data_IF_786728266748
#
_entry.id   IF_786728266748
#
_cell.length_a   1.000
_cell.length_b   1.000
_cell.length_c   1.000
_cell.angle_alpha   90.00
_cell.angle_beta   90.00
_cell.angle_gamma   90.00
#
_symmetry.space_group_name_H-M   'P 1'
#
loop_
_entity.id
_entity.type
_entity.pdbx_description
1 polymer ?
#
# COMPACT_ATOMS: atom_id res chain seq x y z
N UNK A 1 -8.28 20.57 -13.58
CA UNK A 1 -8.46 20.00 -12.31
C UNK A 1 -8.91 18.76 -12.65
N UNK A 2 -8.19 18.44 -11.96
CA UNK A 2 -8.46 16.50 -12.03
C UNK A 2 -9.22 16.58 -10.79
N UNK A 3 -10.27 15.98 -10.72
CA UNK A 3 -10.72 15.35 -9.28
C UNK A 3 -10.21 14.20 -8.60
N UNK A 4 -9.41 14.11 -7.76
CA UNK A 4 -8.84 12.75 -6.98
C UNK A 4 -10.38 12.32 -6.52
N UNK A 5 -10.81 10.84 -6.51
CA UNK A 5 -11.74 10.10 -6.24
C UNK A 5 -12.34 10.42 -4.75
N UNK A 6 -13.50 10.44 -4.34
CA UNK A 6 -13.94 10.04 -3.06
C UNK A 6 -13.67 8.76 -2.63
N UNK A 7 -12.85 8.81 -1.48
CA UNK A 7 -12.94 7.38 -1.40
C UNK A 7 -14.30 6.78 -0.70
N UNK A 8 -14.56 5.95 -1.84
CA UNK A 8 -15.80 4.65 -1.11
C UNK A 8 -15.12 3.69 -0.64
N UNK A 9 -15.95 3.68 0.78
CA UNK A 9 -15.57 2.12 1.24
C UNK A 9 -14.67 1.63 1.64
N UNK A 10 -13.45 2.05 2.15
CA UNK A 10 -12.55 1.73 2.46
C UNK A 10 -12.17 1.86 4.04
N UNK A 11 -12.01 0.55 4.54
CA UNK A 11 -11.78 0.90 6.10
C UNK A 11 -10.95 1.98 6.67
N UNK A 12 -10.79 3.21 7.51
CA UNK A 12 -10.15 4.16 7.79
C UNK A 12 -8.84 4.14 8.13
N UNK A 13 -8.31 3.06 7.96
CA UNK A 13 -6.67 2.52 8.28
C UNK A 13 -5.88 2.25 6.73
N UNK A 14 -6.82 1.66 5.62
CA UNK A 14 -6.08 1.82 4.62
C UNK A 14 -6.61 3.02 3.58
N UNK A 15 -7.28 3.82 4.35
CA UNK A 15 -8.39 5.25 3.35
C UNK A 15 -7.01 5.84 2.31
N UNK A 16 -5.95 5.59 2.32
CA UNK A 16 -4.73 6.19 1.63
C UNK A 16 -4.04 5.94 1.04
N UNK A 17 -3.94 4.23 0.89
CA UNK A 17 -3.04 3.51 0.15
C UNK A 17 -3.15 3.84 -1.63
N UNK A 18 -4.99 3.40 -1.83
CA UNK A 18 -5.29 3.75 -3.43
C UNK A 18 -5.11 4.98 -3.57
N UNK A 19 -5.41 6.01 -2.68
CA UNK A 19 -5.13 7.47 -3.40
C UNK A 19 -3.47 7.93 -3.45
N UNK A 20 -2.51 7.14 -2.66
CA UNK A 20 -1.25 7.40 -2.67
C UNK A 20 -0.69 7.06 -4.03
N UNK A 21 -1.28 5.50 -4.57
CA UNK A 21 -0.73 4.58 -5.60
C UNK A 21 -1.19 5.30 -6.92
N UNK A 22 -2.07 6.57 -6.70
CA UNK A 22 -3.19 6.79 -8.01
C UNK A 22 -1.95 7.95 -8.32
N UNK A 23 -1.83 8.59 -7.00
CA UNK A 23 -1.20 10.02 -6.95
C UNK A 23 0.44 9.69 -7.33
N UNK A 24 0.71 8.15 -7.71
CA UNK A 24 2.53 7.73 -7.66
C UNK A 24 3.47 8.02 -6.70
N UNK A 25 2.44 8.34 -5.34
CA UNK A 25 3.67 7.99 -4.28
C UNK A 25 3.20 6.79 -3.94
N UNK A 26 4.75 5.97 -3.79
CA UNK A 26 4.50 4.60 -3.26
C UNK A 26 4.19 4.41 -1.74
N UNK A 27 3.60 3.65 -1.42
CA UNK A 27 3.76 3.12 0.14
C UNK A 27 5.00 2.08 0.61
N UNK A 28 5.35 2.12 2.09
CA UNK A 28 6.24 1.59 2.23
C UNK A 28 5.72 1.09 3.58
N UNK A 29 5.80 -0.21 3.35
CA UNK A 29 4.63 -1.35 4.07
C UNK A 29 5.32 -2.10 5.15
N UNK A 30 5.38 -2.36 6.76
CA UNK A 30 6.12 -3.10 7.24
C UNK A 30 4.79 -4.27 7.73
N UNK A 31 4.98 -5.15 8.14
CA UNK A 31 4.18 -6.86 7.65
C UNK A 31 4.46 -7.75 8.97
N UNK A 32 4.20 -8.57 9.63
CA UNK A 32 4.19 -9.79 10.27
C UNK A 32 3.98 -10.52 10.48
N UNK A 33 4.01 -11.44 11.01
CA UNK A 33 3.18 -12.99 10.90
C UNK A 33 2.40 -12.49 12.37
N UNK A 34 1.36 -13.23 12.40
CA UNK A 34 0.37 -13.16 13.80
C UNK A 34 0.92 -13.90 15.23
N UNK A 35 2.18 -14.52 15.17
CA UNK A 35 3.08 -14.49 16.28
C UNK A 35 3.98 -13.77 16.63
N UNK A 36 4.26 -12.80 15.85
CA UNK A 36 5.10 -11.30 15.99
C UNK A 36 6.39 -12.24 15.81
N UNK A 37 6.72 -13.03 15.29
CA UNK A 37 8.30 -13.84 15.04
C UNK A 37 8.81 -13.77 13.89
N UNK A 38 7.74 -13.05 12.76
CA UNK A 38 8.70 -13.18 11.28
C UNK A 38 7.99 -11.48 11.13
N UNK A 39 8.68 -10.92 10.40
CA UNK A 39 8.19 -9.62 9.45
C UNK A 39 9.05 -9.79 8.41
N UNK A 40 8.75 -8.30 7.77
CA UNK A 40 9.45 -8.04 6.25
C UNK A 40 8.69 -6.59 5.99
N UNK A 41 9.40 -5.39 5.45
CA UNK A 41 8.71 -4.62 4.78
C UNK A 41 8.90 -4.42 3.22
N UNK A 42 7.68 -4.36 2.69
CA UNK A 42 7.60 -4.27 1.28
C UNK A 42 7.20 -2.70 0.62
N UNK A 43 7.09 -2.66 -0.74
CA UNK A 43 6.68 -1.77 -1.36
C UNK A 43 5.74 -1.59 -2.42
N UNK A 44 4.48 -0.91 -1.34
CA UNK A 44 3.44 -0.65 -2.84
C UNK A 44 3.57 -0.21 -4.16
N UNK A 45 3.59 -0.43 -4.83
CA UNK A 45 3.25 0.78 -5.99
C UNK A 45 2.64 0.64 -7.64
N UNK A 46 1.65 -0.30 -6.97
CA UNK A 46 0.38 -0.27 -8.00
C UNK A 46 -0.83 -0.75 -6.95
N UNK A 47 -2.26 0.04 -7.48
CA UNK A 47 -3.70 -0.55 -7.04
C UNK A 47 -4.50 -0.57 -8.75
N UNK A 48 -5.05 -1.94 -8.45
CA UNK A 48 -5.83 -2.62 -9.51
C UNK A 48 -7.42 -1.91 -9.20
N UNK A 49 -7.96 -2.69 -10.81
CA UNK A 49 -9.99 -2.21 -10.28
C UNK A 49 -10.45 -3.49 -9.63
N UNK A 50 -9.40 -4.40 -9.00
CA UNK A 50 -10.04 -5.17 -8.34
C UNK A 50 -9.73 -5.29 -7.22
N UNK A 51 -9.73 -4.45 -6.65
CA UNK A 51 -9.04 -3.52 -5.00
C UNK A 51 -7.49 -4.34 -4.75
N UNK A 52 -6.85 -4.92 -5.74
CA UNK A 52 -5.09 -5.68 -5.67
C UNK A 52 -4.18 -4.50 -5.43
N UNK A 53 -3.26 -4.66 -4.35
CA UNK A 53 -1.97 -3.92 -4.75
C UNK A 53 -1.16 -4.51 -5.07
N UNK A 54 -0.03 -4.06 -5.47
CA UNK A 54 1.17 -5.04 -5.91
C UNK A 54 2.14 -4.37 -4.88
N UNK A 55 2.53 -5.59 -4.94
CA UNK A 55 4.18 -5.35 -4.10
C UNK A 55 5.01 -5.70 -4.79
N UNK A 56 6.18 -4.79 -4.39
CA UNK A 56 7.44 -5.56 -4.30
C UNK A 56 8.21 -5.40 -2.79
N UNK A 57 8.78 -6.57 -3.20
CA UNK A 57 9.45 -7.55 -1.61
C UNK A 57 10.84 -7.31 -1.69
N UNK A 58 11.40 -6.49 -2.64
CA UNK A 58 12.58 -5.93 -2.68
C UNK A 58 13.50 -7.12 -2.90
N UNK A 59 13.05 -8.52 -3.29
CA UNK A 59 13.56 -9.73 -3.51
C UNK A 59 14.08 -9.84 -4.55
N UNK A 60 14.54 -8.99 -5.65
CA UNK A 60 14.96 -9.73 -6.79
C UNK A 60 14.00 -9.32 -7.75
N UNK A 61 12.54 -9.56 -7.49
CA UNK A 61 11.42 -9.57 -8.15
C UNK A 61 10.66 -10.89 -7.83
N UNK A 62 11.72 -11.76 -6.63
CA UNK A 62 10.85 -12.66 -6.25
C UNK A 62 9.89 -12.69 -4.91
N UNK A 63 8.67 -13.30 -5.73
CA UNK A 63 7.18 -12.74 -4.97
C UNK A 63 6.69 -11.54 -5.23
N UNK A 64 7.19 -11.11 -6.03
CA UNK A 64 6.70 -9.61 -6.60
C UNK A 64 5.03 -9.69 -7.27
N UNK A 65 4.15 -9.10 -7.41
CA UNK A 65 3.06 -9.51 -7.75
C UNK A 65 1.69 -8.38 -6.89
N UNK A 66 0.43 -8.93 -7.37
CA UNK A 66 -0.77 -8.33 -6.65
C UNK A 66 -1.28 -8.73 -6.03
N UNK A 67 -1.59 -8.52 -5.17
CA UNK A 67 -2.58 -9.02 -3.83
C UNK A 67 -3.34 -8.76 -2.79
N UNK A 68 -4.59 -9.17 -2.29
CA UNK A 68 -5.22 -8.55 -1.43
C UNK A 68 -4.63 -8.24 -0.24
N UNK A 69 -4.82 -7.34 0.16
CA UNK A 69 -4.17 -6.96 1.60
C UNK A 69 -5.40 -7.02 2.64
N UNK A 70 -4.38 -7.50 4.03
CA UNK A 70 -3.44 -8.14 4.22
C UNK A 70 -3.54 -9.47 4.07
N UNK A 71 -4.32 -10.26 3.65
CA UNK A 71 -4.35 -11.50 3.56
C UNK A 71 -3.85 -13.07 2.95
N UNK A 72 -3.42 -11.81 1.63
CA UNK A 72 -3.09 -12.73 0.56
C UNK A 72 -1.36 -12.67 0.43
N UNK A 73 -0.60 -11.67 1.59
CA UNK A 73 0.98 -11.95 1.75
C UNK A 73 1.33 -13.34 2.09
N UNK A 74 2.43 -13.47 1.34
CA UNK A 74 2.70 -14.61 1.40
C UNK A 74 3.78 -14.84 3.25
N UNK A 75 3.82 -16.16 3.14
CA UNK A 75 4.78 -16.08 5.04
C UNK A 75 3.60 -16.18 5.49
N UNK A 76 2.57 -15.89 5.35
CA UNK A 76 1.43 -15.40 6.46
C UNK A 76 1.68 -14.03 7.33
N UNK A 77 2.14 -13.19 6.58
CA UNK A 77 2.42 -11.67 7.21
C UNK A 77 1.35 -11.08 7.08
N UNK A 78 0.15 -11.27 7.36
CA UNK A 78 -1.33 -10.87 7.12
C UNK A 78 -1.65 -10.39 8.84
N UNK A 79 -0.12 -9.60 9.28
CA UNK A 79 -0.48 -8.57 10.22
C UNK A 79 0.23 -7.08 9.65
N UNK A 80 -0.69 -6.21 9.58
CA UNK A 80 0.28 -4.68 9.40
C UNK A 80 0.59 -4.45 10.61
N UNK A 81 2.01 -4.21 10.52
CA UNK A 81 2.70 -3.62 11.85
C UNK A 81 2.75 -1.97 11.90
N UNK A 82 2.69 -1.42 10.31
CA UNK A 82 2.81 -0.03 10.17
C UNK A 82 2.95 0.31 8.48
N UNK A 83 2.38 1.44 8.65
CA UNK A 83 2.83 1.95 6.73
C UNK A 83 3.91 3.51 7.55
N UNK A 84 4.26 3.67 6.19
CA UNK A 84 4.66 5.29 5.65
C UNK A 84 4.07 5.50 4.54
N UNK A 85 3.52 6.75 4.44
CA UNK A 85 2.16 7.28 3.08
C UNK A 85 3.30 8.37 3.05
N UNK A 86 2.48 9.19 2.01
CA UNK A 86 2.81 10.50 1.46
C UNK A 86 4.30 10.67 1.54
N UNK A 87 4.76 9.53 0.69
CA UNK A 87 6.25 10.00 0.22
C UNK A 87 6.31 10.86 -1.12
N UNK A 88 7.20 11.56 -0.90
CA UNK A 88 6.96 12.51 -1.93
C UNK A 88 7.23 14.04 -1.82
N UNK A 89 8.27 14.11 -2.54
CA UNK A 89 9.14 15.90 -2.56
C UNK A 89 8.31 16.65 -2.39
N UNK A 90 9.27 17.66 -1.69
CA UNK A 90 8.67 18.78 -0.72
C UNK A 90 8.39 19.95 -2.00
N UNK A 91 7.15 20.36 -2.15
CA UNK A 91 6.69 21.04 -3.18
C UNK A 91 5.83 20.66 -4.11
N UNK A 92 5.91 19.23 -4.00
CA UNK A 92 4.97 18.69 -4.98
C UNK A 92 3.51 18.78 -3.70
N UNK A 93 2.51 18.69 -4.07
CA UNK A 93 1.00 18.49 -3.43
C UNK A 93 0.43 17.41 -4.06
N UNK A 94 0.35 16.78 -3.11
CA UNK A 94 -0.84 15.32 -3.18
C UNK A 94 -2.14 16.48 -3.77
N UNK A 95 -3.24 15.60 -4.75
CA UNK A 95 -4.73 15.75 -5.46
C UNK A 95 -5.26 16.39 -3.97
N UNK A 96 -5.13 17.29 -3.17
CA UNK A 96 -6.36 17.78 -2.06
C UNK A 96 -7.58 17.63 -2.38
N UNK A 97 -8.40 16.88 -2.14
CA UNK A 97 -9.82 16.87 -2.24
C UNK A 97 -10.18 18.16 -1.51
N UNK A 98 -11.03 18.73 -1.68
CA UNK A 98 -11.74 20.10 -0.83
C UNK A 98 -13.22 19.26 -0.41
#
# INVERSE_FOLDING_TARGET
MRNCGTSGLQPEWFGNFPNNIIEAFPVHLAVVNQNWTMGHNVVIDGYNTDEYFHLNFGWGGTYNGWYLLPDEIPYGLTVIEGAIVDIFPAGVSACVGK
#
